data_IF_728476359616
#
_entry.id   IF_728476359616
#
_cell.length_a   1.000
_cell.length_b   1.000
_cell.length_c   1.000
_cell.angle_alpha   90.00
_cell.angle_beta   90.00
_cell.angle_gamma   90.00
#
_symmetry.space_group_name_H-M   'P 1'
#
loop_
_entity.id
_entity.type
_entity.pdbx_description
1 polymer ?
#
# COMPACT_ATOMS: atom_id res chain seq x y z
N UNK A 1 -45.99 -30.28 19.28
CA UNK A 1 -46.98 -28.95 18.35
C UNK A 1 -47.04 -27.79 18.91
N UNK A 2 -46.55 -26.60 18.43
CA UNK A 2 -45.74 -26.39 17.10
C UNK A 2 -44.69 -25.24 17.69
N UNK A 3 -43.39 -25.23 17.37
CA UNK A 3 -43.13 -24.45 16.69
C UNK A 3 -43.02 -22.82 16.60
N UNK A 4 -41.95 -22.12 17.64
CA UNK A 4 -41.59 -21.06 17.76
C UNK A 4 -40.47 -20.58 16.79
N UNK A 5 -41.08 -19.59 15.44
CA UNK A 5 -40.60 -18.96 14.55
C UNK A 5 -40.13 -17.54 15.15
N UNK A 6 -39.27 -17.04 15.04
CA UNK A 6 -38.25 -16.15 13.76
C UNK A 6 -37.57 -15.44 14.21
N UNK A 7 -36.23 -15.72 13.02
CA UNK A 7 -35.39 -14.53 13.03
C UNK A 7 -35.04 -13.38 13.82
N UNK A 8 -33.77 -13.55 14.51
CA UNK A 8 -33.40 -12.54 15.02
C UNK A 8 -32.60 -11.75 13.55
N UNK A 9 -33.25 -10.31 13.37
CA UNK A 9 -33.07 -9.77 11.78
C UNK A 9 -31.67 -8.61 12.03
N UNK A 10 -30.91 -8.72 10.93
CA UNK A 10 -29.52 -7.73 11.20
C UNK A 10 -29.70 -6.37 11.26
N UNK A 11 -28.75 -5.80 12.13
CA UNK A 11 -28.89 -4.35 12.97
C UNK A 11 -28.18 -3.96 11.40
N UNK A 12 -29.49 -3.07 10.93
CA UNK A 12 -29.01 -2.15 10.18
C UNK A 12 -28.38 -0.68 10.54
N UNK A 13 -27.57 -0.35 10.09
CA UNK A 13 -26.78 1.15 10.29
C UNK A 13 -27.22 1.90 9.84
N UNK A 14 -28.36 2.66 9.93
CA UNK A 14 -28.62 3.74 9.01
C UNK A 14 -29.08 5.04 9.43
N UNK A 15 -27.73 5.53 10.09
CA UNK A 15 -27.43 7.45 10.28
C UNK A 15 -27.48 7.92 8.79
N UNK A 16 -27.82 8.52 7.97
CA UNK A 16 -27.57 9.56 7.33
C UNK A 16 -27.21 10.65 7.33
N UNK A 17 -26.41 11.44 6.44
CA UNK A 17 -26.40 12.50 5.42
C UNK A 17 -26.70 13.77 6.22
N UNK A 18 -25.61 14.75 6.57
CA UNK A 18 -25.60 16.35 6.16
C UNK A 18 -24.78 16.17 4.86
N UNK A 19 -25.26 16.82 3.98
CA UNK A 19 -24.29 16.84 2.80
C UNK A 19 -23.61 18.48 3.08
N UNK A 20 -22.59 18.73 3.18
CA UNK A 20 -21.53 19.50 2.54
C UNK A 20 -20.44 19.51 1.56
N UNK A 21 -21.70 19.36 0.48
CA UNK A 21 -20.50 19.39 -0.93
C UNK A 21 -19.45 20.60 -1.27
N UNK A 22 -18.44 19.94 -0.31
CA UNK A 22 -17.13 20.46 -1.12
C UNK A 22 -16.46 20.29 -2.26
N UNK A 23 -16.48 20.94 -3.18
CA UNK A 23 -16.75 20.16 -4.88
C UNK A 23 -15.03 20.14 -4.55
N UNK A 24 -14.16 19.12 -4.40
CA UNK A 24 -12.89 18.69 -5.13
C UNK A 24 -12.74 18.30 -6.25
N UNK A 25 -12.23 18.84 -6.59
CA UNK A 25 -12.13 18.47 -8.11
C UNK A 25 -11.46 17.10 -8.53
N UNK A 26 -12.51 16.57 -8.87
CA UNK A 26 -12.68 15.28 -9.42
C UNK A 26 -11.87 15.37 -10.62
N UNK A 27 -11.15 15.40 -10.95
CA UNK A 27 -10.04 14.81 -12.29
C UNK A 27 -9.68 13.50 -11.28
N UNK A 28 -9.99 12.22 -12.37
CA UNK A 28 -9.69 10.87 -11.97
C UNK A 28 -7.46 11.21 -11.58
N UNK A 29 -7.12 10.66 -10.63
CA UNK A 29 -5.64 10.85 -10.26
C UNK A 29 -5.08 9.84 -11.50
N UNK A 30 -4.12 9.68 -11.37
CA UNK A 30 -3.15 9.28 -12.08
C UNK A 30 -3.06 7.94 -11.26
N UNK A 31 -3.20 6.85 -11.39
CA UNK A 31 -2.52 5.75 -10.75
C UNK A 31 -0.73 6.13 -10.13
N UNK A 32 -0.06 6.57 -10.97
CA UNK A 32 1.08 7.39 -10.65
C UNK A 32 1.27 8.32 -9.22
N UNK A 33 -0.07 9.32 -9.42
CA UNK A 33 -0.20 10.03 -8.59
C UNK A 33 -0.70 9.58 -6.93
N UNK A 34 -1.58 8.61 -7.34
CA UNK A 34 -1.78 7.75 -6.20
C UNK A 34 -0.56 6.94 -5.41
N UNK A 35 -0.41 6.19 -6.07
CA UNK A 35 1.54 5.72 -5.27
C UNK A 35 1.92 6.79 -5.03
N UNK A 36 2.37 7.87 -5.60
CA UNK A 36 3.38 9.22 -4.75
C UNK A 36 2.69 9.30 -3.18
N UNK A 37 1.24 9.55 -3.55
CA UNK A 37 0.21 9.74 -1.93
C UNK A 37 0.76 8.78 -0.86
N UNK A 38 0.64 7.58 -1.36
CA UNK A 38 0.59 6.77 -0.57
C UNK A 38 2.20 6.81 -0.20
N UNK A 39 3.42 6.94 -0.99
CA UNK A 39 4.23 6.60 -0.19
C UNK A 39 4.71 8.07 0.96
N UNK A 40 4.70 8.93 0.52
CA UNK A 40 4.19 10.44 0.81
C UNK A 40 3.59 10.00 2.59
N UNK A 41 2.34 9.44 2.76
CA UNK A 41 1.45 8.75 3.85
C UNK A 41 2.63 7.75 4.71
N UNK A 42 2.96 6.95 4.27
CA UNK A 42 4.27 5.67 4.67
C UNK A 42 5.56 6.86 5.31
N UNK A 43 5.88 7.66 4.57
CA UNK A 43 6.71 8.51 5.49
C UNK A 43 6.43 9.31 6.29
N UNK A 44 5.35 9.94 6.39
CA UNK A 44 4.59 10.74 7.91
C UNK A 44 4.30 9.58 8.75
N UNK A 45 3.98 8.54 8.58
CA UNK A 45 3.54 7.43 9.61
C UNK A 45 4.68 6.68 10.27
N UNK A 46 6.09 6.59 9.36
CA UNK A 46 7.82 6.07 9.61
C UNK A 46 7.91 7.32 10.88
N UNK A 47 8.02 8.70 10.13
CA UNK A 47 8.23 9.49 10.97
C UNK A 47 7.87 9.31 12.65
N UNK A 48 6.20 9.25 12.58
CA UNK A 48 5.66 9.33 14.14
C UNK A 48 5.79 7.73 14.93
N UNK A 49 6.25 6.73 14.06
CA UNK A 49 6.85 5.84 14.84
C UNK A 49 8.20 5.89 15.31
N UNK A 50 9.10 6.81 14.57
CA UNK A 50 10.05 7.35 15.15
C UNK A 50 10.39 7.70 16.49
N UNK A 51 9.24 8.60 16.45
CA UNK A 51 9.29 9.63 17.59
C UNK A 51 8.38 8.86 18.95
N UNK A 52 8.01 7.42 18.87
CA UNK A 52 7.32 6.43 19.70
C UNK A 52 8.58 6.45 21.21
N UNK A 53 8.08 6.64 22.23
CA UNK A 53 8.75 6.55 23.21
C UNK A 53 8.97 5.30 23.53
N UNK A 54 10.21 5.23 24.42
CA UNK A 54 10.45 3.90 25.43
C UNK A 54 9.68 3.42 26.52
N UNK A 55 9.54 2.36 26.19
CA UNK A 55 8.71 1.83 27.62
C UNK A 55 9.21 0.74 28.60
N UNK A 56 9.07 -0.01 29.09
CA UNK A 56 9.82 -0.74 30.32
C UNK A 56 9.91 -1.79 29.63
N UNK A 57 9.21 -2.44 28.10
CA UNK A 57 9.25 -3.55 27.79
C UNK A 57 10.28 -3.65 26.78
N UNK A 58 10.57 -2.43 26.14
CA UNK A 58 11.55 -2.76 24.90
C UNK A 58 10.88 -2.23 23.92
N UNK A 59 9.36 -2.34 23.72
CA UNK A 59 8.81 -2.16 22.39
C UNK A 59 9.14 -1.07 21.58
N UNK A 60 8.87 -0.08 22.51
CA UNK A 60 8.84 1.98 21.89
C UNK A 60 10.76 1.63 20.83
N UNK A 61 11.33 0.65 21.22
CA UNK A 61 12.89 0.46 20.65
C UNK A 61 12.05 -0.65 18.96
N UNK A 62 12.05 -1.52 19.56
CA UNK A 62 11.63 -2.25 18.49
C UNK A 62 11.10 -1.69 17.03
N UNK A 63 9.64 -0.91 17.64
CA UNK A 63 8.87 -0.30 16.60
C UNK A 63 9.87 0.57 15.68
N UNK A 64 10.54 1.46 16.78
CA UNK A 64 11.47 2.42 16.08
C UNK A 64 12.76 1.75 15.30
N UNK A 65 13.42 0.31 15.24
CA UNK A 65 14.04 0.10 14.29
C UNK A 65 13.08 -0.74 13.15
N UNK A 66 12.12 -1.14 13.03
CA UNK A 66 11.21 -1.59 12.27
C UNK A 66 10.86 0.09 11.41
N UNK A 67 10.96 0.74 12.25
CA UNK A 67 10.40 2.26 11.16
C UNK A 67 11.58 2.82 10.56
N UNK A 68 12.89 2.72 11.35
CA UNK A 68 14.15 2.84 10.60
C UNK A 68 14.50 2.16 9.44
N UNK A 69 14.53 0.68 9.52
CA UNK A 69 14.18 -0.24 7.91
C UNK A 69 13.24 -0.05 7.16
N UNK A 70 12.12 0.23 7.51
CA UNK A 70 11.13 1.28 6.29
C UNK A 70 11.37 2.16 5.93
N UNK A 71 11.93 3.26 6.74
CA UNK A 71 12.33 4.85 6.00
C UNK A 71 13.74 4.06 5.01
N UNK A 72 15.16 3.34 5.20
CA UNK A 72 15.56 3.09 4.13
C UNK A 72 14.78 2.52 2.80
N UNK A 73 13.76 1.25 2.97
CA UNK A 73 13.09 0.45 1.90
C UNK A 73 12.64 1.36 1.64
N UNK A 74 12.27 3.13 1.56
CA UNK A 74 11.00 3.77 1.15
C UNK A 74 12.08 4.81 0.18
N UNK A 75 13.50 5.10 0.16
CA UNK A 75 14.29 5.34 -0.94
C UNK A 75 14.11 4.67 -1.72
N UNK A 76 14.58 3.81 -1.76
CA UNK A 76 14.36 2.02 -2.90
C UNK A 76 13.19 1.70 -3.72
N UNK A 77 12.21 2.29 -2.71
CA UNK A 77 10.63 2.19 -3.15
C UNK A 77 10.46 3.83 -3.91
N UNK A 78 11.18 4.61 -3.80
CA UNK A 78 10.69 5.91 -5.00
C UNK A 78 11.85 5.58 -5.80
N UNK A 79 12.89 5.48 -5.81
CA UNK A 79 13.93 4.95 -6.93
C UNK A 79 13.23 3.83 -8.07
N UNK A 80 12.88 2.39 -7.57
CA UNK A 80 11.95 2.01 -7.82
C UNK A 80 11.06 2.47 -8.88
N UNK A 81 10.23 3.11 -8.03
CA UNK A 81 9.06 3.77 -8.73
C UNK A 81 9.50 4.50 -9.85
N UNK A 82 9.91 5.62 -9.85
CA UNK A 82 10.33 6.45 -10.53
C UNK A 82 10.94 6.09 -12.05
N UNK A 83 11.70 4.82 -11.62
CA UNK A 83 12.08 4.41 -13.36
C UNK A 83 11.05 3.72 -13.86
N UNK A 84 9.79 2.98 -12.53
CA UNK A 84 8.51 2.69 -13.67
C UNK A 84 8.00 3.47 -14.47
N UNK A 85 7.51 4.94 -13.34
CA UNK A 85 6.64 5.80 -13.85
C UNK A 85 7.60 6.23 -14.92
N UNK A 86 8.91 6.72 -15.05
CA UNK A 86 9.85 7.86 -15.95
C UNK A 86 9.80 7.18 -17.29
N UNK A 87 9.92 5.94 -17.71
CA UNK A 87 10.01 5.00 -18.79
C UNK A 87 9.36 5.79 -19.73
N UNK A 88 9.52 6.33 -20.55
CA UNK A 88 8.65 7.45 -22.08
C UNK A 88 8.07 5.81 -22.77
N UNK A 89 7.16 5.83 -23.02
CA UNK A 89 6.39 5.06 -23.99
C UNK A 89 7.26 4.01 -25.16
N UNK A 90 7.68 4.58 -25.95
CA UNK A 90 8.79 4.51 -26.56
C UNK A 90 10.08 3.85 -26.61
N UNK A 91 10.42 4.45 -24.99
CA UNK A 91 11.55 2.95 -24.32
C UNK A 91 11.38 1.79 -24.04
N UNK A 92 10.07 1.94 -23.58
CA UNK A 92 9.37 0.57 -22.93
C UNK A 92 9.05 -0.17 -24.98
N UNK A 93 8.05 0.65 -25.87
CA UNK A 93 8.54 -0.02 -26.70
C UNK A 93 9.78 -1.24 -27.97
N UNK A 94 10.79 -0.03 -28.02
CA UNK A 94 11.96 -0.39 -28.37
C UNK A 94 13.05 -1.41 -27.85
N UNK A 95 12.62 -1.38 -26.51
CA UNK A 95 13.66 -1.93 -25.19
C UNK A 95 12.79 -3.15 -24.77
N UNK A 96 12.01 -2.68 -23.91
CA UNK A 96 11.05 -3.59 -23.45
C UNK A 96 10.43 -2.97 -22.23
N UNK A 97 9.57 -3.69 -21.47
CA UNK A 97 9.51 -3.51 -19.91
C UNK A 97 10.66 -3.17 -18.93
N UNK A 98 11.02 -2.59 -17.84
CA UNK A 98 11.88 -2.52 -16.76
C UNK A 98 11.67 -3.45 -15.81
N UNK A 99 11.58 -4.97 -16.12
CA UNK A 99 11.44 -5.89 -15.30
C UNK A 99 11.97 -5.98 -14.14
N UNK A 100 13.24 -5.17 -14.59
CA UNK A 100 14.07 -5.04 -12.66
C UNK A 100 13.46 -4.17 -11.98
N UNK A 101 12.96 -2.83 -12.32
CA UNK A 101 11.99 -1.68 -11.14
C UNK A 101 11.12 -2.82 -10.56
N UNK A 102 10.40 -3.31 -11.08
CA UNK A 102 8.98 -4.33 -11.30
C UNK A 102 9.13 -5.34 -10.15
N UNK A 103 10.36 -5.98 -10.54
CA UNK A 103 10.76 -7.40 -9.40
C UNK A 103 11.21 -6.90 -8.31
N UNK A 104 11.85 -5.69 -7.93
CA UNK A 104 12.73 -4.83 -7.10
C UNK A 104 11.57 -4.03 -6.08
N UNK A 105 10.35 -3.56 -6.69
CA UNK A 105 9.29 -2.87 -5.85
C UNK A 105 8.50 -4.54 -5.46
N UNK A 106 8.24 -5.86 -6.14
CA UNK A 106 7.61 -6.93 -5.31
C UNK A 106 7.75 -7.18 -4.15
N UNK A 107 9.84 -7.13 -4.26
CA UNK A 107 10.29 -7.72 -2.96
C UNK A 107 10.36 -6.43 -1.86
N UNK A 108 10.04 -5.51 -2.46
CA UNK A 108 10.15 -4.20 -1.61
C UNK A 108 8.28 -4.76 -0.79
N UNK A 109 7.33 -5.18 -1.54
CA UNK A 109 6.24 -5.48 -1.06
C UNK A 109 6.52 -6.44 -0.37
N UNK A 110 6.64 -7.69 -0.18
CA UNK A 110 7.28 -8.99 0.49
C UNK A 110 7.81 -8.26 1.64
N UNK A 111 8.76 -7.48 1.74
CA UNK A 111 9.90 -7.07 3.06
C UNK A 111 8.33 -6.40 3.93
N UNK A 112 7.77 -5.58 3.28
CA UNK A 112 6.68 -4.45 4.03
C UNK A 112 5.54 -5.86 4.78
N UNK A 113 5.15 -6.64 3.70
CA UNK A 113 4.19 -7.72 4.18
C UNK A 113 5.18 -8.26 5.83
N UNK A 114 6.23 -8.61 5.93
CA UNK A 114 7.26 -8.74 7.01
C UNK A 114 6.96 -7.84 7.73
N UNK A 115 7.48 -6.67 7.97
CA UNK A 115 6.92 -5.64 9.00
C UNK A 115 5.92 -4.99 9.59
N UNK A 116 5.07 -5.57 8.33
CA UNK A 116 3.49 -6.11 8.68
C UNK A 116 3.26 -6.39 9.98
N UNK A 117 3.34 -7.67 9.88
CA UNK A 117 3.33 -8.46 10.35
C UNK A 117 3.92 -8.57 12.14
N UNK A 118 5.14 -7.90 11.88
CA UNK A 118 5.95 -7.60 13.10
C UNK A 118 5.25 -6.88 13.73
N UNK A 119 5.19 -5.23 12.87
CA UNK A 119 4.10 -4.50 13.97
C UNK A 119 3.28 -4.94 14.32
N UNK A 120 2.09 -5.75 13.51
CA UNK A 120 0.72 -6.00 14.47
C UNK A 120 1.24 -6.80 15.67
N UNK A 121 2.07 -7.62 16.01
CA UNK A 121 2.65 -8.06 17.15
C UNK A 121 2.91 -7.32 18.40
N UNK A 122 3.57 -6.54 17.64
CA UNK A 122 3.84 -5.28 18.64
C UNK A 122 2.89 -4.24 19.03
N UNK A 123 2.09 -4.07 18.36
CA UNK A 123 0.95 -3.53 18.61
C UNK A 123 -0.46 -4.02 19.67
N UNK A 124 0.06 -5.51 19.46
CA UNK A 124 -1.45 -6.48 20.73
C UNK A 124 -0.35 -6.29 21.79
N UNK A 125 0.95 -5.70 22.25
CA UNK A 125 1.53 -5.94 23.45
C UNK A 125 1.80 -4.43 23.90
N UNK A 126 1.80 -3.41 23.44
CA UNK A 126 1.48 -2.08 23.63
C UNK A 126 0.17 -1.87 24.85
N UNK A 127 0.62 -1.20 25.88
CA UNK A 127 -0.45 -0.83 26.90
C UNK A 127 -1.11 0.21 26.65
N UNK A 128 -0.35 1.25 25.81
CA UNK A 128 -1.02 2.79 25.39
C UNK A 128 -2.08 2.70 24.41
N UNK A 129 -3.36 2.83 24.35
CA UNK A 129 -4.09 2.86 23.09
C UNK A 129 -3.42 4.39 21.77
N UNK A 130 -2.97 5.09 22.53
CA UNK A 130 -2.27 6.14 21.28
C UNK A 130 -1.05 5.60 20.69
N UNK A 131 -0.21 4.72 21.35
CA UNK A 131 0.84 4.11 20.61
C UNK A 131 0.28 3.04 19.87
N UNK A 132 -0.90 2.23 20.01
CA UNK A 132 -1.15 1.27 19.59
C UNK A 132 -1.66 2.07 18.15
N UNK A 133 -2.94 2.96 17.94
CA UNK A 133 -3.17 3.57 16.75
C UNK A 133 -2.30 4.17 16.37
N UNK A 134 -1.15 4.47 16.50
CA UNK A 134 0.20 4.89 15.68
C UNK A 134 0.82 3.64 15.23
N UNK A 135 0.85 2.72 15.56
CA UNK A 135 1.38 1.49 14.96
C UNK A 135 -0.07 1.04 13.53
N UNK A 136 -1.02 0.88 13.97
CA UNK A 136 -1.86 0.54 13.23
C UNK A 136 -2.39 1.41 12.28
N UNK A 137 -1.91 2.61 12.42
CA UNK A 137 -1.92 3.66 11.07
C UNK A 137 -1.19 3.46 10.23
N UNK A 138 0.16 3.13 10.88
CA UNK A 138 1.43 3.24 9.86
C UNK A 138 1.08 1.39 9.47
N UNK A 139 0.71 0.84 10.12
CA UNK A 139 0.25 -0.93 8.76
C UNK A 139 -1.10 -0.51 8.15
N UNK A 140 -1.74 0.27 8.36
CA UNK A 140 -2.18 0.83 7.28
C UNK A 140 -1.69 1.47 5.91
N UNK A 141 -1.17 2.40 6.16
CA UNK A 141 0.01 3.29 5.29
C UNK A 141 0.35 2.48 4.35
N UNK A 142 1.11 1.50 4.99
CA UNK A 142 2.33 0.47 4.45
C UNK A 142 1.29 -0.45 3.60
N UNK A 143 0.66 -1.12 3.60
CA UNK A 143 -0.95 -1.89 3.22
C UNK A 143 -1.18 -0.76 1.84
N UNK A 144 -1.50 0.25 1.94
CA UNK A 144 -2.56 1.04 1.04
C UNK A 144 -1.06 1.45 -0.05
N UNK A 145 0.31 1.56 0.59
CA UNK A 145 1.06 1.74 -0.41
C UNK A 145 1.71 0.23 -1.14
N UNK A 146 1.63 -0.68 -0.47
CA UNK A 146 1.60 -2.16 -1.30
C UNK A 146 0.57 -2.71 -2.67
N UNK A 147 -0.96 -1.82 -2.11
CA UNK A 147 -1.71 -1.85 -2.99
C UNK A 147 -1.58 -1.34 -4.41
N UNK A 148 -1.11 0.12 -4.12
CA UNK A 148 -0.55 1.17 -5.36
C UNK A 148 0.57 0.82 -6.09
N UNK A 149 1.72 0.17 -5.46
CA UNK A 149 2.83 -0.82 -6.13
C UNK A 149 1.95 -1.22 -7.03
N UNK A 150 1.15 -2.93 -6.45
CA UNK A 150 0.77 -3.74 -7.03
C UNK A 150 0.32 -3.17 -8.53
N UNK A 151 -0.55 -2.24 -8.29
CA UNK A 151 -1.39 -1.92 -9.36
C UNK A 151 -0.57 -1.17 -10.44
N UNK A 152 0.48 -0.55 -9.93
CA UNK A 152 1.20 0.59 -11.02
C UNK A 152 2.26 -0.53 -11.36
N UNK A 153 2.60 -1.53 -11.17
CA UNK A 153 2.97 -2.74 -11.68
C UNK A 153 2.60 -3.88 -12.66
N UNK A 154 1.15 -3.75 -11.94
CA UNK A 154 0.27 -4.61 -13.03
C UNK A 154 0.25 -3.84 -14.27
N UNK A 155 -0.35 -2.70 -14.49
CA UNK A 155 -0.50 -1.46 -15.52
C UNK A 155 0.94 -2.02 -16.72
N UNK A 156 2.01 -1.55 -15.98
CA UNK A 156 3.50 -2.02 -16.52
C UNK A 156 3.29 -3.06 -17.16
N UNK A 157 2.43 -4.28 -16.76
CA UNK A 157 2.52 -5.57 -17.37
C UNK A 157 1.41 -5.86 -18.12
N UNK A 158 0.17 -5.53 -17.97
CA UNK A 158 -1.10 -5.20 -18.74
C UNK A 158 -0.85 -4.97 -20.12
N UNK A 159 0.13 -3.54 -20.43
CA UNK A 159 0.57 -3.54 -22.05
C UNK A 159 0.78 -4.78 -22.22
N UNK A 160 1.34 -5.36 -22.02
CA UNK A 160 2.15 -6.86 -22.74
C UNK A 160 0.87 -7.95 -22.67
N UNK A 161 -0.26 -7.94 -21.75
CA UNK A 161 -1.17 -8.49 -22.22
C UNK A 161 -2.07 -8.04 -23.55
N UNK A 162 -2.32 -7.05 -23.32
CA UNK A 162 -2.79 -6.04 -24.51
C UNK A 162 -2.06 -6.26 -26.17
N UNK A 163 -0.34 -6.22 -26.01
CA UNK A 163 0.67 -6.60 -27.30
C UNK A 163 1.05 -7.85 -27.22
N UNK A 164 0.66 -8.88 -26.28
CA UNK A 164 0.85 -10.26 -26.68
C UNK A 164 -0.29 -11.47 -27.73
N UNK A 165 -1.74 -10.72 -27.46
CA UNK A 165 -2.45 -11.08 -28.50
C UNK A 165 -2.73 -10.95 -29.91
N UNK A 166 -1.69 -9.45 -29.63
CA UNK A 166 -1.42 -9.14 -31.44
C UNK A 166 -0.08 -9.45 -31.66
N UNK A 167 1.11 -9.71 -31.16
CA UNK A 167 1.82 -10.55 -31.76
C UNK A 167 1.45 -12.18 -31.94
N UNK A 168 0.72 -12.45 -31.40
CA UNK A 168 0.15 -14.17 -31.56
C UNK A 168 -0.24 -14.02 -32.94
N UNK A 169 -0.57 -12.37 -33.27
CA UNK A 169 -1.56 -12.73 -34.96
C UNK A 169 -0.14 -12.80 -35.98
N UNK A 170 0.77 -12.24 -35.92
CA UNK A 170 1.48 -12.36 -36.90
C UNK A 170 2.37 -12.89 -36.87
N UNK A 171 3.05 -14.61 -35.84
CA UNK A 171 4.15 -15.18 -35.98
C UNK A 171 3.81 -16.36 -35.59
N UNK A 172 2.47 -16.53 -35.40
CA UNK A 172 1.98 -18.06 -35.68
C UNK A 172 2.33 -19.17 -34.72
N UNK A 173 2.14 -19.28 -33.95
CA UNK A 173 2.10 -20.60 -32.72
C UNK A 173 3.24 -20.42 -32.35
#
# INVERSE_FOLDING_TARGET
>A
MKKVFSLSLALVVLIGFTSVAFAENDRPRSRSENAREHMSIVATKVEELLEMREDKEGIGQEVREIARGQNDSQVEVDEEFGKLENRSQVMKKLFGNDHRAARNLRRQMEQNNLRIMQLQELASKVKNQADEDKIQEAIQAILNQNIALAEAIQEEEEIRSAFGWLAKLWLGD
#
